data_IF_673505049481
#
_entry.id   IF_673505049481
#
_cell.length_a   1.000
_cell.length_b   1.000
_cell.length_c   1.000
_cell.angle_alpha   90.00
_cell.angle_beta   90.00
_cell.angle_gamma   90.00
#
_symmetry.space_group_name_H-M   'P 1'
#
loop_
_entity.id
_entity.type
_entity.pdbx_description
1 polymer ?
#
# COMPACT_ATOMS: atom_id res chain seq x y z
N UNK A 1 7.84 15.15 -20.04
CA UNK A 1 7.05 15.71 -18.57
C UNK A 1 5.27 16.24 -18.79
N UNK A 2 4.51 15.49 -17.90
CA UNK A 2 3.34 15.96 -18.03
C UNK A 2 3.48 16.95 -17.12
N UNK A 3 2.83 18.02 -17.26
CA UNK A 3 2.51 19.29 -16.83
C UNK A 3 0.86 18.77 -16.26
N UNK A 4 0.99 19.08 -14.24
CA UNK A 4 -0.10 19.37 -13.85
C UNK A 4 -1.11 20.87 -14.11
N UNK A 5 -2.08 20.70 -14.38
CA UNK A 5 -3.21 22.03 -14.53
C UNK A 5 -4.47 22.57 -14.07
N UNK A 6 -4.27 23.07 -12.71
CA UNK A 6 -4.88 23.28 -11.49
C UNK A 6 -6.51 23.21 -12.17
N UNK A 7 -6.58 24.32 -12.89
CA UNK A 7 -8.00 24.32 -13.78
C UNK A 7 -8.45 23.77 -14.28
N UNK A 8 -8.04 22.58 -14.86
CA UNK A 8 -8.30 21.21 -15.43
C UNK A 8 -8.80 20.31 -14.19
N UNK A 9 -8.42 20.17 -12.77
CA UNK A 9 -8.25 19.26 -12.19
C UNK A 9 -9.49 19.54 -11.08
N UNK A 10 -10.82 19.47 -11.19
CA UNK A 10 -11.46 19.75 -10.05
C UNK A 10 -11.30 20.00 -8.60
N UNK A 11 -10.19 19.50 -8.46
CA UNK A 11 -9.63 19.14 -6.64
C UNK A 11 -10.39 18.27 -5.88
N UNK A 12 -10.48 18.88 -4.86
CA UNK A 12 -11.48 17.79 -3.86
C UNK A 12 -12.97 18.28 -3.77
N UNK A 13 -13.30 19.05 -4.69
CA UNK A 13 -14.74 19.05 -4.97
C UNK A 13 -15.49 18.72 -5.59
N UNK A 14 -15.03 17.54 -6.56
CA UNK A 14 -15.60 16.21 -6.98
C UNK A 14 -15.14 14.92 -6.01
N UNK A 15 -14.77 15.05 -5.03
CA UNK A 15 -14.62 13.87 -3.93
C UNK A 15 -15.83 14.12 -3.31
N UNK A 16 -16.64 13.02 -3.87
CA UNK A 16 -17.89 12.38 -3.30
C UNK A 16 -17.68 11.36 -2.46
N UNK A 17 -17.28 11.12 -1.21
CA UNK A 17 -17.08 10.29 -0.31
C UNK A 17 -18.82 9.53 0.27
N UNK A 18 -18.79 8.39 -0.84
CA UNK A 18 -20.03 7.29 -0.56
C UNK A 18 -20.05 7.08 1.26
N UNK A 19 -21.71 7.25 1.57
CA UNK A 19 -22.02 6.85 3.09
C UNK A 19 -21.31 5.57 3.37
N UNK A 20 -20.50 5.23 4.35
CA UNK A 20 -20.06 3.75 4.83
C UNK A 20 -21.24 2.70 4.83
N UNK A 21 -21.86 2.42 3.04
CA UNK A 21 -22.88 1.27 3.79
C UNK A 21 -21.88 0.20 4.28
N UNK A 22 -23.40 -0.03 5.54
CA UNK A 22 -23.26 -1.57 6.45
C UNK A 22 -22.45 -1.94 6.03
N UNK A 23 -21.18 -2.70 6.39
CA UNK A 23 -20.39 -3.51 5.48
C UNK A 23 -20.62 -5.14 5.97
N UNK A 24 -21.74 -5.25 7.01
CA UNK A 24 -22.03 -6.47 7.78
C UNK A 24 -22.69 -7.48 6.65
N UNK A 25 -22.93 -6.82 5.36
CA UNK A 25 -23.99 -8.04 4.15
C UNK A 25 -22.64 -8.48 3.25
N UNK A 26 -21.60 -7.71 3.11
CA UNK A 26 -21.29 -7.96 1.26
C UNK A 26 -19.77 -8.37 1.83
N UNK A 27 -18.67 -8.36 2.71
CA UNK A 27 -17.54 -8.35 3.41
C UNK A 27 -17.76 -9.35 4.62
N UNK A 28 -18.17 -10.62 4.40
CA UNK A 28 -17.55 -11.63 5.26
C UNK A 28 -15.82 -11.62 5.98
N UNK A 29 -15.13 -10.97 6.64
CA UNK A 29 -13.94 -11.02 6.55
C UNK A 29 -13.63 -12.45 7.63
N UNK A 30 -13.52 -13.30 7.10
CA UNK A 30 -13.27 -14.41 7.55
C UNK A 30 -11.91 -14.99 7.87
N UNK A 31 -10.63 -13.23 7.39
CA UNK A 31 -9.08 -14.17 7.69
C UNK A 31 -8.80 -14.05 8.68
N UNK A 32 -9.88 -13.41 10.02
CA UNK A 32 -9.62 -13.84 11.84
C UNK A 32 -9.83 -15.29 11.90
N UNK A 33 -10.47 -16.06 11.16
CA UNK A 33 -10.85 -17.47 11.04
C UNK A 33 -9.49 -18.20 10.35
N UNK A 34 -8.90 -17.94 9.54
CA UNK A 34 -7.42 -18.02 9.16
C UNK A 34 -6.70 -18.09 10.34
N UNK A 35 -6.83 -17.05 10.87
CA UNK A 35 -5.29 -16.74 11.73
C UNK A 35 -5.71 -17.16 13.46
N UNK A 36 -6.93 -17.03 13.54
CA UNK A 36 -7.16 -18.32 14.76
C UNK A 36 -6.99 -19.67 14.42
N UNK A 37 -7.15 -20.51 13.24
CA UNK A 37 -6.90 -21.32 12.79
C UNK A 37 -5.46 -21.89 13.15
N UNK A 38 -4.77 -20.99 12.17
CA UNK A 38 -3.22 -21.38 12.32
C UNK A 38 -2.64 -21.47 13.58
N UNK A 39 -3.31 -20.16 14.66
CA UNK A 39 -2.82 -19.99 15.90
C UNK A 39 -2.84 -21.26 16.76
N UNK A 40 -3.89 -21.93 16.26
CA UNK A 40 -4.22 -23.13 17.49
C UNK A 40 -3.28 -24.53 16.80
N UNK A 41 -3.40 -24.43 15.27
CA UNK A 41 -2.97 -25.91 14.62
C UNK A 41 -1.21 -25.28 14.78
N UNK A 42 -0.89 -24.47 15.01
CA UNK A 42 0.76 -24.28 15.15
C UNK A 42 1.19 -25.10 16.93
N UNK A 43 0.16 -25.09 18.00
CA UNK A 43 0.49 -25.63 18.72
C UNK A 43 0.24 -27.20 18.99
N UNK A 44 -0.21 -27.74 17.98
CA UNK A 44 -0.99 -29.31 17.78
C UNK A 44 0.03 -29.93 16.40
N UNK A 45 0.51 -29.04 15.45
CA UNK A 45 1.60 -29.40 14.74
C UNK A 45 2.43 -28.51 14.44
N UNK A 46 4.17 -28.89 14.26
CA UNK A 46 5.02 -28.54 13.62
C UNK A 46 6.14 -29.10 12.56
N UNK A 47 6.28 -28.78 11.35
CA UNK A 47 6.45 -27.11 10.84
C UNK A 47 4.54 -27.01 10.22
N UNK A 48 4.10 -26.28 10.32
CA UNK A 48 3.62 -24.99 9.36
C UNK A 48 4.20 -24.05 8.71
N UNK A 49 3.49 -23.88 7.29
CA UNK A 49 3.89 -22.88 6.43
C UNK A 49 3.53 -21.43 6.90
N UNK A 50 4.20 -20.65 6.94
CA UNK A 50 4.56 -18.96 7.08
C UNK A 50 3.06 -18.68 6.17
N UNK A 51 2.75 -17.00 6.88
CA UNK A 51 1.36 -16.36 6.25
C UNK A 51 1.32 -16.54 5.01
N UNK A 52 2.06 -16.53 4.38
CA UNK A 52 1.87 -16.62 2.67
C UNK A 52 1.97 -18.27 2.25
N UNK A 53 2.52 -19.23 2.81
CA UNK A 53 2.21 -20.88 2.48
C UNK A 53 0.79 -21.09 3.19
N UNK A 54 0.51 -20.36 4.01
CA UNK A 54 -0.91 -20.69 4.35
C UNK A 54 -1.98 -20.32 3.65
N UNK A 55 -2.01 -18.76 3.08
CA UNK A 55 -2.73 -18.46 2.06
C UNK A 55 -2.89 -18.95 0.56
N UNK A 56 -1.42 -19.29 0.55
CA UNK A 56 -1.31 -20.31 -0.72
C UNK A 56 -2.30 -21.48 -0.73
N UNK A 57 -2.28 -22.42 0.32
CA UNK A 57 -3.00 -23.28 0.84
C UNK A 57 -4.66 -23.17 0.98
N UNK A 58 -4.95 -21.80 1.12
CA UNK A 58 -6.79 -21.66 1.63
C UNK A 58 -7.06 -21.39 0.00
N UNK A 59 -5.97 -20.50 -0.89
CA UNK A 59 -6.45 -20.23 -2.02
C UNK A 59 -6.45 -21.19 -2.64
N UNK A 60 -7.10 -21.57 -3.22
CA UNK A 60 -7.61 -22.89 -3.93
C UNK A 60 -7.68 -21.84 -5.74
N UNK A 61 -7.00 -21.56 -6.15
CA UNK A 61 -6.96 -20.94 -7.24
C UNK A 61 -5.73 -21.30 -7.77
N UNK A 62 -5.54 -21.13 -9.39
CA UNK A 62 -4.30 -21.02 -10.15
C UNK A 62 -3.51 -19.86 -9.83
N UNK A 63 -2.09 -19.99 -8.93
CA UNK A 63 -1.45 -19.00 -8.98
C UNK A 63 -1.29 -18.31 -10.81
N UNK A 64 -2.23 -16.61 -10.60
CA UNK A 64 -2.33 -15.97 -11.29
C UNK A 64 -0.63 -15.44 -12.77
N UNK A 65 0.12 -16.26 -12.28
CA UNK A 65 1.18 -16.02 -12.85
C UNK A 65 2.75 -16.04 -11.91
N UNK A 66 4.13 -15.78 -12.22
CA UNK A 66 5.01 -15.41 -11.97
C UNK A 66 5.34 -13.91 -11.20
N UNK A 67 5.40 -13.61 -9.74
CA UNK A 67 5.14 -12.65 -9.36
C UNK A 67 6.58 -11.87 -9.29
N UNK A 68 6.62 -10.61 -10.05
CA UNK A 68 8.15 -10.54 -10.43
C UNK A 68 8.15 -9.17 -9.06
N UNK A 69 9.42 -9.35 -8.60
CA UNK A 69 9.57 -8.31 -7.69
C UNK A 69 11.00 -6.88 -8.32
N UNK A 70 10.57 -5.93 -9.01
CA UNK A 70 10.88 -5.35 -9.69
C UNK A 70 11.54 -4.14 -9.19
N UNK A 71 12.54 -3.54 -8.28
CA UNK A 71 12.71 -1.65 -7.97
C UNK A 71 12.25 -1.31 -9.22
N UNK A 72 11.76 -0.08 -9.60
CA UNK A 72 11.27 0.86 -10.56
C UNK A 72 12.52 2.14 -10.22
N UNK A 73 12.73 2.63 -11.46
CA UNK A 73 13.87 3.40 -11.64
C UNK A 73 13.57 4.86 -10.39
N UNK A 74 14.70 5.22 -9.94
CA UNK A 74 14.34 6.51 -8.74
C UNK A 74 14.04 7.69 -9.71
N UNK A 75 13.24 8.76 -8.88
CA UNK A 75 12.69 9.35 -9.60
C UNK A 75 13.31 10.58 -8.55
N UNK A 76 14.59 11.08 -9.38
CA UNK A 76 15.20 12.15 -9.21
C UNK A 76 14.28 14.05 -9.90
N UNK A 77 13.12 13.81 -8.89
CA UNK A 77 12.57 15.27 -8.96
C UNK A 77 11.85 15.36 -7.67
N UNK A 78 11.76 16.75 -7.68
CA UNK A 78 10.50 16.93 -6.34
C UNK A 78 9.13 16.46 -5.91
N UNK A 79 9.29 15.40 -4.94
CA UNK A 79 7.98 14.88 -4.53
C UNK A 79 6.90 16.13 -4.24
N UNK A 80 7.37 16.70 -3.86
CA UNK A 80 6.29 18.10 -3.46
C UNK A 80 5.65 18.66 -4.66
N UNK A 81 6.56 18.94 -6.08
CA UNK A 81 5.69 19.33 -6.79
C UNK A 81 4.53 18.44 -7.60
N UNK A 82 2.90 18.93 -8.16
CA UNK A 82 2.09 18.39 -8.33
C UNK A 82 2.48 17.58 -9.69
N UNK A 83 3.58 18.31 -10.38
CA UNK A 83 3.88 17.71 -12.28
C UNK A 83 4.34 16.61 -11.92
N UNK A 84 5.21 16.37 -10.84
CA UNK A 84 6.26 15.03 -10.82
C UNK A 84 5.21 13.98 -10.25
N UNK A 85 4.10 14.31 -9.22
CA UNK A 85 3.52 13.13 -9.01
C UNK A 85 2.50 13.15 -10.47
N UNK A 86 1.86 13.98 -10.86
CA UNK A 86 0.89 13.68 -11.87
C UNK A 86 1.65 12.71 -13.11
N UNK A 87 3.15 13.43 -14.05
CA UNK A 87 4.16 12.49 -14.76
C UNK A 87 3.92 11.34 -14.18
N UNK A 88 4.35 10.88 -12.68
CA UNK A 88 4.85 9.52 -12.16
C UNK A 88 3.50 8.69 -12.70
N UNK A 89 2.16 9.58 -12.14
CA UNK A 89 0.87 8.42 -12.51
C UNK A 89 0.60 7.88 -13.50
N UNK A 90 0.38 9.04 -14.68
CA UNK A 90 0.39 9.16 -15.75
C UNK A 90 1.55 7.79 -16.32
N UNK A 91 2.53 8.09 -16.14
CA UNK A 91 3.68 6.57 -16.26
C UNK A 91 3.32 5.50 -16.12
N UNK A 92 3.15 5.57 -14.82
CA UNK A 92 2.36 4.00 -14.31
C UNK A 92 1.44 3.48 -14.78
N UNK A 93 0.16 4.38 -15.25
CA UNK A 93 -1.24 3.62 -15.35
C UNK A 93 -0.56 3.50 -17.26
N UNK A 94 0.02 4.05 -17.92
CA UNK A 94 0.75 3.76 -19.47
C UNK A 94 1.36 2.41 -19.31
N UNK A 95 2.30 1.88 -18.40
CA UNK A 95 2.79 0.67 -18.13
C UNK A 95 1.67 -0.38 -17.76
N UNK A 96 1.10 -0.18 -16.89
CA UNK A 96 0.11 -0.67 -16.75
C UNK A 96 -1.27 -1.36 -17.33
N UNK A 97 -1.47 -0.17 -18.70
CA UNK A 97 -2.12 -0.62 -19.63
C UNK A 97 -1.38 -1.36 -20.35
N UNK A 98 -0.46 -1.34 -20.84
CA UNK A 98 0.32 -2.08 -21.85
C UNK A 98 0.28 -3.34 -21.29
N UNK A 99 0.57 -3.43 -20.30
CA UNK A 99 0.05 -5.09 -19.25
C UNK A 99 -1.04 -5.27 -19.47
N UNK A 100 -2.26 -4.75 -19.43
CA UNK A 100 -3.71 -5.17 -19.42
C UNK A 100 -3.99 -4.95 -17.59
N UNK A 101 -3.35 -4.72 -16.97
CA UNK A 101 -3.65 -4.71 -15.55
C UNK A 101 -3.73 -3.29 -15.32
N UNK A 102 -4.28 -3.47 -13.69
CA UNK A 102 -4.63 -1.92 -13.05
C UNK A 102 -3.82 -1.64 -12.49
N UNK A 103 -3.08 -0.60 -11.93
CA UNK A 103 -2.28 -0.18 -11.18
C UNK A 103 -2.62 0.09 -9.93
N UNK A 104 -1.99 -0.26 -8.78
CA UNK A 104 -2.25 -0.52 -7.18
C UNK A 104 -1.16 0.82 -6.68
N UNK A 105 -1.07 1.65 -6.24
CA UNK A 105 -0.11 2.73 -5.94
C UNK A 105 -0.12 2.79 -4.61
N UNK A 106 0.99 2.93 -3.59
CA UNK A 106 0.78 3.03 -2.68
C UNK A 106 1.81 4.29 -2.06
N UNK A 107 1.28 5.29 -1.00
CA UNK A 107 1.67 6.14 -1.06
C UNK A 107 1.76 7.08 0.16
N UNK A 108 2.85 7.01 0.96
CA UNK A 108 2.78 8.20 2.59
C UNK A 108 1.70 9.70 2.29
N UNK A 109 1.37 9.96 3.60
CA UNK A 109 0.20 10.46 3.74
C UNK A 109 0.64 11.55 2.94
N UNK A 110 1.47 12.55 3.07
CA UNK A 110 1.04 14.00 1.90
C UNK A 110 1.29 13.60 0.55
N UNK A 111 1.78 12.42 0.04
CA UNK A 111 1.88 12.25 -1.31
C UNK A 111 0.62 11.73 -1.57
N UNK A 112 0.07 10.75 -1.08
CA UNK A 112 -1.45 9.97 -0.76
C UNK A 112 -2.48 11.19 -0.76
N UNK A 113 -2.99 12.51 -0.43
CA UNK A 113 -3.99 13.36 -0.89
C UNK A 113 -3.29 13.89 -1.98
N UNK A 114 -2.25 14.09 -2.48
CA UNK A 114 -1.71 14.61 -3.77
C UNK A 114 -2.18 14.06 -4.61
N UNK A 115 -2.08 13.02 -4.70
CA UNK A 115 -2.15 11.90 -5.38
C UNK A 115 -3.54 11.41 -5.92
N UNK A 116 -4.96 11.56 -4.64
CA UNK A 116 -6.09 12.14 -4.60
C UNK A 116 -7.09 12.29 -5.34
N UNK A 117 -6.14 14.22 -5.28
CA UNK A 117 -6.62 15.32 -5.73
C UNK A 117 -6.38 15.11 -7.36
N UNK A 118 -5.42 14.59 -7.50
CA UNK A 118 -4.98 14.24 -9.49
C UNK A 118 -6.26 12.88 -9.56
N UNK A 119 -5.71 12.17 -9.47
CA UNK A 119 -6.72 10.91 -9.58
C UNK A 119 -8.69 11.21 -9.71
N UNK A 120 -8.91 12.37 -8.73
CA UNK A 120 -10.21 12.99 -8.91
C UNK A 120 -10.60 13.36 -9.91
N UNK A 121 -9.48 13.89 -11.14
CA UNK A 121 -9.96 14.03 -12.67
C UNK A 121 -9.81 12.81 -13.23
N UNK A 122 -10.85 12.79 -14.41
CA UNK A 122 -11.14 11.72 -15.26
C UNK A 122 -10.23 10.88 -16.05
N UNK A 123 -8.83 11.65 -16.28
CA UNK A 123 -7.34 11.40 -17.10
C UNK A 123 -6.69 10.37 -16.34
N UNK A 124 -6.83 9.85 -14.66
CA UNK A 124 -6.28 9.16 -14.15
C UNK A 124 -7.18 7.95 -13.36
N UNK A 125 -8.42 7.84 -13.59
CA UNK A 125 -9.45 7.12 -12.89
C UNK A 125 -9.49 5.41 -12.71
N UNK A 126 -8.23 5.01 -13.75
CA UNK A 126 -7.76 3.98 -13.47
C UNK A 126 -6.80 3.56 -13.14
N UNK A 127 -6.43 4.16 -12.00
CA UNK A 127 -5.38 3.98 -10.82
C UNK A 127 -5.81 4.18 -9.70
N UNK A 128 -5.55 3.11 -9.04
CA UNK A 128 -6.09 2.53 -7.42
C UNK A 128 -4.95 3.17 -6.62
N UNK A 129 -5.31 4.44 -6.33
CA UNK A 129 -4.52 5.18 -4.82
C UNK A 129 -4.87 4.48 -3.83
N UNK A 130 -3.82 3.62 -2.38
CA UNK A 130 -4.22 3.61 -1.24
C UNK A 130 -2.75 4.38 -0.60
N UNK A 131 -3.08 4.44 1.02
CA UNK A 131 -2.61 5.28 1.95
C UNK A 131 -1.27 3.99 2.50
N UNK A 132 -0.35 4.47 2.14
CA UNK A 132 0.96 3.51 2.93
C UNK A 132 0.68 4.16 4.26
N UNK A 133 0.83 2.48 4.91
CA UNK A 133 0.55 2.64 6.29
C UNK A 133 1.98 2.21 7.29
N UNK A 134 2.86 2.00 6.33
CA UNK A 134 4.08 1.57 7.08
C UNK A 134 4.32 2.66 8.32
N UNK A 135 4.98 3.77 7.51
CA UNK A 135 5.43 5.17 8.78
C UNK A 135 4.38 5.20 9.84
N UNK A 136 2.75 5.11 9.39
CA UNK A 136 1.84 5.50 10.61
C UNK A 136 1.67 4.01 11.70
N UNK A 137 2.29 2.60 11.06
CA UNK A 137 2.17 1.93 12.50
C UNK A 137 3.67 2.37 12.52
N UNK A 138 4.56 2.55 12.37
CA UNK A 138 5.75 2.84 13.13
C UNK A 138 5.91 4.24 14.23
N UNK A 139 5.34 5.41 13.32
CA UNK A 139 4.90 6.32 14.47
C UNK A 139 4.12 6.07 15.86
N UNK A 140 2.87 5.45 15.72
CA UNK A 140 1.97 4.70 16.36
C UNK A 140 2.87 3.54 17.64
N UNK A 141 3.50 2.94 17.07
CA UNK A 141 4.49 1.83 18.10
C UNK A 141 5.31 2.49 18.57
N UNK A 142 6.19 3.92 18.00
CA UNK A 142 6.86 4.96 18.72
C UNK A 142 6.22 5.58 19.49
N UNK A 143 4.74 5.70 19.52
CA UNK A 143 4.06 6.37 20.81
C UNK A 143 4.17 5.74 22.10
N UNK A 144 4.41 4.04 21.93
CA UNK A 144 3.93 2.90 22.75
C UNK A 144 5.56 3.44 23.38
N UNK A 145 6.60 3.40 22.86
CA UNK A 145 7.67 3.46 23.22
C UNK A 145 8.22 2.90 24.01
N UNK A 146 7.08 3.11 25.40
CA UNK A 146 8.39 3.09 26.66
C UNK A 146 7.82 1.08 27.07
N UNK A 147 7.12 0.41 26.42
CA UNK A 147 7.36 -0.65 25.86
C UNK A 147 8.06 -1.44 24.76
N UNK A 148 8.06 -0.96 23.81
CA UNK A 148 9.02 -1.59 22.20
C UNK A 148 10.21 -1.43 22.79
N UNK A 149 10.88 -0.33 23.57
CA UNK A 149 12.69 0.04 23.48
C UNK A 149 12.88 -1.91 24.10
N UNK A 150 13.78 -2.07 23.16
CA UNK A 150 14.61 -3.07 23.44
C UNK A 150 13.92 -4.31 22.74
N UNK A 151 12.83 -4.41 22.03
CA UNK A 151 11.95 -5.44 21.24
C UNK A 151 12.57 -5.92 20.36
N UNK A 152 13.93 -5.39 19.85
CA UNK A 152 14.61 -6.02 18.61
C UNK A 152 14.06 -5.42 17.03
N UNK A 153 12.96 -4.77 17.45
CA UNK A 153 12.03 -3.90 16.13
C UNK A 153 13.28 -3.24 14.99
N UNK A 154 13.69 -1.92 15.99
CA UNK A 154 14.78 -1.21 15.32
C UNK A 154 15.57 -2.10 14.73
N UNK A 155 16.61 -3.36 14.78
CA UNK A 155 17.47 -4.27 14.39
C UNK A 155 16.71 -4.92 13.62
N UNK A 156 15.66 -5.44 13.21
CA UNK A 156 14.93 -6.00 12.44
C UNK A 156 15.15 -5.24 10.99
N UNK A 157 14.39 -4.02 11.00
CA UNK A 157 13.62 -2.50 10.07
C UNK A 157 15.38 -2.48 10.12
N UNK A 158 16.48 -2.20 10.31
CA UNK A 158 18.03 -2.25 9.92
C UNK A 158 18.49 -2.64 8.92
N UNK A 159 17.82 -3.79 9.00
CA UNK A 159 18.58 -5.44 7.82
C UNK A 159 17.48 -5.21 6.29
N UNK A 160 16.03 -4.89 6.64
CA UNK A 160 15.95 -4.13 5.55
C UNK A 160 15.88 -3.02 4.82
N UNK A 161 16.25 -2.01 5.50
CA UNK A 161 16.15 -0.56 5.41
C UNK A 161 17.46 -0.27 5.88
N UNK A 162 17.59 1.44 5.41
CA UNK A 162 19.08 2.14 5.68
C UNK A 162 19.12 2.64 7.16
N UNK A 163 20.04 2.58 7.68
CA UNK A 163 19.49 2.43 9.34
C UNK A 163 19.32 4.36 9.82
N UNK A 164 19.56 5.11 8.95
CA UNK A 164 18.88 6.43 9.09
C UNK A 164 17.44 6.91 8.58
N UNK A 165 17.22 5.76 7.63
CA UNK A 165 15.75 5.81 7.50
C UNK A 165 14.80 4.97 8.90
N UNK A 166 15.48 3.80 9.10
CA UNK A 166 14.61 3.34 10.43
C UNK A 166 14.87 4.46 11.58
N UNK A 167 15.81 5.56 11.49
CA UNK A 167 15.75 6.30 12.65
C UNK A 167 14.39 7.08 12.43
N UNK A 168 14.41 7.80 11.45
CA UNK A 168 13.08 8.70 11.11
C UNK A 168 11.55 7.97 10.99
N UNK A 169 11.65 6.76 11.04
CA UNK A 169 10.16 6.06 10.92
C UNK A 169 9.53 6.56 12.19
#
# INVERSE_FOLDING_TARGET
MYHYNADKHKGFTSLKFPELQSLKDRVFNNSWQIDALRHVTRQLKSPIPEWSGTMQIFQQGSSTGVSDITFLPMIDLNPSDMSCIYSTLMFVSKEASRQGRTPVITFDQPLYWKSIMITSGEECSNIIVRLGCFHTQTSFLGSIRRIMSGSGLKEVLELIYAPNAVTQM
#
